data_IF_843691655938
#
_entry.id   IF_843691655938
#
_cell.length_a   1.000
_cell.length_b   1.000
_cell.length_c   1.000
_cell.angle_alpha   90.00
_cell.angle_beta   90.00
_cell.angle_gamma   90.00
#
_symmetry.space_group_name_H-M   'P 1'
#
loop_
_entity.id
_entity.type
_entity.pdbx_description
1 polymer ?
#
# COMPACT_ATOMS: atom_id res chain seq x y z
N UNK A 1 -24.13 -32.80 7.72
CA UNK A 1 -25.25 -32.14 7.43
C UNK A 1 -24.31 -31.40 5.78
N UNK A 2 -24.85 -31.40 4.59
CA UNK A 2 -23.53 -30.52 3.68
C UNK A 2 -24.01 -29.21 3.10
N UNK A 3 -23.36 -28.15 3.34
CA UNK A 3 -23.78 -26.88 3.22
C UNK A 3 -25.00 -26.66 1.95
N UNK A 4 -25.70 -25.36 2.13
CA UNK A 4 -26.68 -25.24 0.96
C UNK A 4 -26.64 -23.90 0.67
N UNK A 5 -26.58 -23.48 -0.52
CA UNK A 5 -26.62 -22.11 -0.91
C UNK A 5 -28.59 -21.69 -0.70
N UNK A 6 -28.42 -20.71 -0.60
CA UNK A 6 -30.04 -20.09 0.10
C UNK A 6 -30.45 -19.20 -1.56
N UNK A 7 -31.70 -19.82 -1.35
CA UNK A 7 -32.04 -19.79 -2.92
C UNK A 7 -32.14 -18.85 -3.76
N UNK A 8 -31.91 -17.51 -2.90
CA UNK A 8 -31.66 -16.48 -3.35
C UNK A 8 -30.31 -16.21 -2.69
N UNK A 9 -29.40 -15.30 -3.39
CA UNK A 9 -28.11 -15.10 -3.00
C UNK A 9 -27.86 -13.88 -2.53
N UNK A 10 -27.12 -13.35 -1.17
CA UNK A 10 -27.42 -12.38 -0.52
C UNK A 10 -26.95 -10.69 -1.94
N UNK A 11 -27.40 -9.79 -2.05
CA UNK A 11 -26.96 -8.56 -2.93
C UNK A 11 -25.55 -8.36 -1.85
N UNK A 12 -24.24 -7.80 -2.39
CA UNK A 12 -23.09 -7.99 -2.02
C UNK A 12 -23.07 -6.42 -1.29
N UNK A 13 -24.52 -5.24 -2.01
CA UNK A 13 -23.83 -4.23 -0.82
C UNK A 13 -24.72 -4.43 0.52
N UNK A 14 -26.08 -5.47 0.63
CA UNK A 14 -26.23 -5.93 2.20
C UNK A 14 -25.13 -6.24 2.87
N UNK A 15 -24.41 -7.29 1.87
CA UNK A 15 -23.40 -7.90 2.74
C UNK A 15 -22.35 -7.08 3.53
N UNK A 16 -22.06 -6.07 2.75
CA UNK A 16 -21.15 -5.23 2.98
C UNK A 16 -21.69 -4.23 4.32
N UNK A 17 -22.35 -3.68 3.77
CA UNK A 17 -23.31 -2.91 4.79
C UNK A 17 -23.13 -3.08 6.32
N UNK A 18 -24.01 -4.64 6.21
CA UNK A 18 -23.95 -5.28 7.33
C UNK A 18 -22.74 -5.42 8.21
N UNK A 19 -21.82 -5.79 7.49
CA UNK A 19 -20.12 -5.75 8.09
C UNK A 19 -19.57 -5.02 8.51
N UNK A 20 -20.04 -3.74 7.71
CA UNK A 20 -19.56 -2.68 8.17
C UNK A 20 -20.41 -1.80 9.03
N UNK A 21 -21.27 -2.07 9.71
CA UNK A 21 -22.11 -1.59 10.76
C UNK A 21 -21.44 -1.94 12.23
N UNK A 22 -21.35 -0.61 12.67
CA UNK A 22 -20.77 -0.56 14.21
C UNK A 22 -19.26 -1.12 14.13
N UNK A 23 -18.45 -1.27 12.81
CA UNK A 23 -16.63 -1.25 12.44
C UNK A 23 -16.37 -0.30 12.55
N UNK A 24 -15.55 0.66 13.62
CA UNK A 24 -14.52 1.78 13.73
C UNK A 24 -13.28 1.57 13.52
N UNK A 25 -12.61 2.41 12.97
CA UNK A 25 -11.23 2.63 12.93
C UNK A 25 -10.36 1.90 14.53
N UNK A 26 -9.18 1.65 13.71
CA UNK A 26 -8.41 1.13 14.73
C UNK A 26 -7.71 2.17 15.72
N UNK A 27 -7.65 2.40 16.88
CA UNK A 27 -6.71 3.33 17.81
C UNK A 27 -4.97 3.39 16.49
N UNK A 28 -4.44 4.45 16.25
CA UNK A 28 -2.78 4.37 15.72
C UNK A 28 -1.93 3.61 16.84
N UNK A 29 -1.04 2.85 16.41
CA UNK A 29 0.19 2.59 16.72
C UNK A 29 1.67 2.62 16.85
N UNK A 30 2.30 2.73 17.46
CA UNK A 30 3.76 3.19 16.86
C UNK A 30 4.39 1.66 16.45
N UNK A 31 4.94 2.37 15.16
CA UNK A 31 5.72 1.23 14.61
C UNK A 31 7.09 1.40 14.43
N UNK A 32 8.23 0.82 14.31
CA UNK A 32 9.02 1.08 13.56
C UNK A 32 9.42 1.13 12.44
N UNK A 33 10.14 1.88 11.68
CA UNK A 33 10.25 1.89 10.05
C UNK A 33 10.02 1.26 9.55
N UNK A 34 11.05 0.14 9.92
CA UNK A 34 10.53 -1.36 9.48
C UNK A 34 9.34 -2.30 9.04
N UNK A 35 8.70 -1.78 9.66
CA UNK A 35 7.59 -2.29 9.82
C UNK A 35 6.51 -1.35 9.13
N UNK A 36 6.36 -0.23 9.19
CA UNK A 36 5.53 0.68 9.09
C UNK A 36 5.16 0.51 7.67
N UNK A 37 6.13 0.29 6.43
CA UNK A 37 5.69 -0.04 5.35
C UNK A 37 3.78 -0.71 4.84
N UNK A 38 3.34 0.30 3.58
CA UNK A 38 1.83 -0.22 3.50
C UNK A 38 0.88 0.07 4.35
N UNK A 39 1.15 0.29 6.00
CA UNK A 39 0.28 0.65 7.01
C UNK A 39 -0.39 2.14 6.56
N UNK A 40 -1.41 2.40 7.10
CA UNK A 40 -2.00 3.53 6.89
C UNK A 40 -1.68 4.50 8.04
N UNK A 41 -1.11 5.52 7.58
CA UNK A 41 -0.34 6.89 8.41
C UNK A 41 -1.96 7.36 9.32
N UNK A 42 -1.49 7.78 10.67
CA UNK A 42 -2.14 8.15 11.45
C UNK A 42 -1.37 8.64 12.60
N UNK A 43 -1.61 10.31 12.62
CA UNK A 43 -1.38 11.17 13.45
C UNK A 43 0.34 11.34 13.20
N UNK A 44 1.16 11.18 12.10
CA UNK A 44 2.77 11.23 12.02
C UNK A 44 2.53 12.87 12.64
N UNK A 45 3.73 13.06 13.00
CA UNK A 45 4.48 14.00 13.61
C UNK A 45 4.69 15.00 12.21
N UNK A 46 4.56 16.56 12.57
CA UNK A 46 5.13 17.35 11.72
C UNK A 46 6.89 17.27 11.48
N UNK A 47 7.05 16.89 10.57
CA UNK A 47 8.64 16.66 9.97
C UNK A 47 9.39 18.73 10.20
N UNK A 48 10.79 18.73 11.18
CA UNK A 48 11.35 20.12 11.12
C UNK A 48 12.26 20.04 9.89
N UNK A 49 12.71 20.99 9.65
CA UNK A 49 13.41 21.30 8.52
C UNK A 49 14.20 20.57 8.30
N UNK A 50 15.19 19.92 7.07
CA UNK A 50 16.23 19.24 6.92
C UNK A 50 16.79 19.41 5.24
N UNK A 51 18.41 19.86 5.30
CA UNK A 51 19.42 19.85 6.41
C UNK A 51 18.65 21.20 7.66
N UNK A 52 19.66 20.73 8.36
CA UNK A 52 18.49 22.37 9.90
C UNK A 52 19.93 23.36 9.30
N UNK A 53 20.99 23.61 8.57
CA UNK A 53 21.29 24.38 8.35
C UNK A 53 22.48 24.44 6.69
N UNK A 54 22.99 25.37 6.10
CA UNK A 54 23.45 24.67 5.00
C UNK A 54 25.07 23.53 5.00
N UNK A 55 24.99 22.48 4.18
CA UNK A 55 25.61 21.85 4.62
C UNK A 55 26.00 21.56 2.65
N UNK A 56 27.73 20.91 2.74
CA UNK A 56 28.21 20.82 1.04
C UNK A 56 27.34 19.63 0.64
N UNK A 57 26.97 19.66 -0.86
CA UNK A 57 26.31 18.80 -1.73
C UNK A 57 27.61 17.71 -2.20
N UNK A 58 28.63 17.89 -2.16
CA UNK A 58 29.64 17.35 -3.08
C UNK A 58 31.10 17.70 -2.18
N UNK A 59 32.07 16.74 -2.43
CA UNK A 59 33.45 17.25 -1.35
C UNK A 59 34.16 17.94 -2.49
N UNK A 60 34.99 19.27 -1.65
CA UNK A 60 35.66 19.99 -2.20
C UNK A 60 35.92 21.44 -1.01
N UNK A 61 36.55 22.36 -2.04
CA UNK A 61 37.16 23.42 -1.18
C UNK A 61 36.06 24.70 -1.20
N UNK A 62 35.51 25.00 0.29
CA UNK A 62 34.64 25.76 0.74
C UNK A 62 35.38 27.29 0.52
N UNK A 63 34.11 28.01 0.10
CA UNK A 63 34.70 29.47 -0.58
C UNK A 63 33.82 30.65 -0.74
N UNK A 64 34.16 31.61 -0.75
CA UNK A 64 32.98 32.83 -0.75
C UNK A 64 33.04 32.94 -2.17
N UNK A 65 32.19 32.74 -3.27
CA UNK A 65 32.15 32.77 -4.46
C UNK A 65 32.21 34.44 -4.72
N UNK A 66 31.74 35.64 -4.27
CA UNK A 66 32.21 36.60 -4.29
C UNK A 66 33.70 37.09 -4.61
N UNK A 67 34.82 36.80 -3.69
CA UNK A 67 35.57 36.37 -3.96
C UNK A 67 36.29 35.93 -4.96
N UNK A 68 35.88 35.41 -5.66
CA UNK A 68 36.61 34.73 -6.90
C UNK A 68 36.49 34.94 -8.11
N UNK A 69 35.73 36.56 -7.98
CA UNK A 69 35.25 36.88 -9.17
C UNK A 69 36.65 37.14 -10.57
N UNK A 70 36.83 36.42 -11.73
CA UNK A 70 37.47 36.93 -12.48
C UNK A 70 39.01 35.32 -12.50
N UNK A 71 38.76 34.80 -11.55
CA UNK A 71 39.51 33.67 -11.25
C UNK A 71 39.44 32.33 -12.57
N UNK A 72 40.58 32.29 -13.01
CA UNK A 72 40.46 31.23 -13.96
C UNK A 72 41.79 30.43 -13.71
N UNK A 73 42.06 29.30 -15.30
CA UNK A 73 43.39 28.51 -15.46
C UNK A 73 44.51 29.32 -15.95
N UNK A 74 44.15 30.76 -16.47
CA UNK A 74 44.48 31.52 -17.53
C UNK A 74 44.57 33.12 -16.11
N UNK A 75 44.40 32.87 -15.02
CA UNK A 75 44.12 34.26 -14.13
C UNK A 75 43.88 33.47 -12.94
N UNK A 76 45.04 32.71 -12.31
CA UNK A 76 44.81 31.92 -11.06
C UNK A 76 44.61 32.82 -9.64
N UNK A 77 43.50 33.00 -8.87
CA UNK A 77 43.27 33.87 -7.87
C UNK A 77 44.34 33.28 -6.56
N UNK A 78 45.38 34.35 -6.21
CA UNK A 78 46.03 33.61 -5.18
C UNK A 78 45.41 33.68 -3.80
N UNK A 79 45.57 32.83 -2.77
CA UNK A 79 44.65 32.85 -1.50
C UNK A 79 46.10 32.98 -0.68
N UNK A 80 45.80 33.78 0.60
CA UNK A 80 47.07 33.73 1.57
C UNK A 80 47.13 32.24 2.39
N UNK A 81 46.05 31.63 2.17
CA UNK A 81 45.96 30.35 3.28
C UNK A 81 44.89 29.15 2.28
N UNK A 82 45.20 28.15 2.49
CA UNK A 82 44.52 27.18 2.12
C UNK A 82 42.92 27.50 2.51
N UNK A 83 41.97 26.92 1.52
CA UNK A 83 40.56 27.07 1.80
C UNK A 83 40.38 26.40 2.68
N UNK A 84 39.08 26.11 2.88
CA UNK A 84 38.70 24.61 4.23
C UNK A 84 38.37 23.44 3.19
N UNK A 85 38.56 22.43 3.42
CA UNK A 85 38.17 21.03 2.44
C UNK A 85 36.65 20.50 3.55
N UNK A 86 35.64 20.45 2.75
CA UNK A 86 34.68 19.92 3.42
C UNK A 86 34.07 18.73 2.62
N UNK A 87 33.88 17.45 3.11
CA UNK A 87 32.89 16.45 2.29
C UNK A 87 31.55 16.42 2.60
N UNK A 88 31.06 15.81 1.70
CA UNK A 88 29.60 16.28 0.85
C UNK A 88 28.62 15.55 2.43
N UNK A 89 27.56 16.38 2.83
CA UNK A 89 26.80 16.52 4.35
C UNK A 89 27.81 17.45 5.34
N UNK A 90 28.80 17.55 5.42
CA UNK A 90 29.55 18.76 6.39
C UNK A 90 29.13 19.96 6.70
N UNK A 91 28.77 20.52 7.59
CA UNK A 91 27.72 22.18 7.50
C UNK A 91 29.05 22.83 6.84
N UNK A 92 28.53 23.32 5.80
CA UNK A 92 29.64 25.33 5.08
C UNK A 92 30.32 25.85 6.24
N UNK A 93 31.14 26.01 6.50
CA UNK A 93 31.89 27.05 7.20
C UNK A 93 31.44 28.09 7.34
N UNK A 94 31.62 28.69 7.97
CA UNK A 94 30.99 30.49 8.54
C UNK A 94 32.16 31.32 7.27
N UNK A 95 31.05 32.05 6.36
CA UNK A 95 31.54 33.11 5.20
C UNK A 95 31.77 32.18 3.71
N UNK A 96 31.60 31.18 4.32
CA UNK A 96 31.49 30.28 2.51
C UNK A 96 30.21 30.01 2.15
N UNK A 97 29.81 30.50 0.91
CA UNK A 97 28.64 30.03 0.22
C UNK A 97 29.30 29.57 -0.96
N UNK A 98 29.72 28.70 -2.06
CA UNK A 98 30.33 27.94 -2.66
C UNK A 98 30.94 26.41 -2.32
N UNK A 99 30.83 25.46 -3.31
CA UNK A 99 31.63 24.29 -2.68
C UNK A 99 32.46 23.92 -4.43
N UNK A 100 33.60 24.22 -4.49
CA UNK A 100 34.50 24.09 -5.57
C UNK A 100 35.24 22.45 -5.96
N UNK A 101 34.96 22.03 -6.85
CA UNK A 101 35.78 20.80 -6.96
C UNK A 101 37.50 20.54 -6.78
N UNK A 102 38.02 19.64 -6.52
CA UNK A 102 39.23 19.07 -5.95
C UNK A 102 40.19 19.95 -6.53
N UNK A 103 40.21 20.18 -8.05
CA UNK A 103 41.00 20.31 -8.90
C UNK A 103 40.79 21.78 -9.51
N UNK A 104 39.62 22.54 -8.68
CA UNK A 104 39.68 24.06 -8.65
C UNK A 104 40.72 24.88 -7.63
N UNK A 105 41.20 23.99 -7.17
CA UNK A 105 42.46 24.80 -5.99
C UNK A 105 43.81 24.37 -6.43
N UNK A 106 44.33 24.56 -6.77
CA UNK A 106 45.98 24.45 -6.32
C UNK A 106 46.68 24.33 -4.80
N UNK A 107 47.29 23.62 -4.37
CA UNK A 107 48.05 24.19 -3.44
C UNK A 107 49.49 24.13 -3.39
N UNK A 108 50.31 25.04 -3.11
CA UNK A 108 51.36 25.93 -3.47
C UNK A 108 51.77 25.97 -1.72
N UNK A 109 52.38 24.88 -1.13
CA UNK A 109 52.79 25.19 0.77
C UNK A 109 51.82 25.05 1.36
N UNK A 110 51.91 27.11 1.90
CA UNK A 110 50.86 27.54 2.90
C UNK A 110 50.08 28.45 2.07
N UNK A 111 50.21 28.07 0.53
CA UNK A 111 49.42 29.52 -0.30
C UNK A 111 48.81 28.25 -1.22
N UNK A 112 47.18 29.29 -1.65
CA UNK A 112 46.29 28.25 -2.11
C UNK A 112 46.46 29.36 -3.93
N UNK A 113 45.78 28.86 -4.63
CA UNK A 113 46.08 29.13 -5.88
C UNK A 113 43.89 28.48 -6.45
N UNK A 114 43.40 29.69 -6.71
CA UNK A 114 42.06 29.20 -7.39
C UNK A 114 41.98 29.47 -8.84
N UNK A 115 41.72 28.78 -9.67
CA UNK A 115 41.42 28.17 -10.91
C UNK A 115 40.01 28.30 -11.47
N UNK A 116 39.10 28.45 -10.94
CA UNK A 116 38.00 28.44 -11.11
C UNK A 116 36.79 29.61 -10.36
N UNK A 117 36.22 30.40 -11.29
CA UNK A 117 34.68 31.16 -10.84
C UNK A 117 34.16 29.77 -9.37
N UNK A 118 33.48 30.61 -8.55
CA UNK A 118 32.11 30.33 -7.85
C UNK A 118 31.09 30.69 -8.04
N UNK A 119 29.93 30.49 -8.42
CA UNK A 119 28.84 30.59 -8.06
C UNK A 119 27.60 30.53 -6.83
N UNK A 120 27.31 31.70 -5.83
CA UNK A 120 26.94 31.89 -4.85
C UNK A 120 25.27 30.54 -5.01
N UNK A 121 25.80 29.78 -3.73
CA UNK A 121 24.95 28.27 -3.62
C UNK A 121 25.86 27.11 -4.60
N UNK A 122 26.74 27.39 -5.45
CA UNK A 122 27.19 25.88 -6.21
C UNK A 122 27.81 25.10 -5.32
N UNK A 123 27.37 23.95 -5.20
CA UNK A 123 27.70 22.56 -4.45
C UNK A 123 27.46 22.76 -2.93
N UNK A 124 26.34 23.33 -2.60
CA UNK A 124 25.65 23.56 -1.48
C UNK A 124 24.04 23.46 -1.32
N UNK A 125 24.15 21.93 -0.35
CA UNK A 125 22.20 21.68 -0.22
C UNK A 125 22.03 22.91 0.83
N UNK A 126 20.91 23.94 1.02
CA UNK A 126 20.20 24.78 1.46
C UNK A 126 19.68 23.94 2.82
N UNK A 127 19.40 25.03 3.71
CA UNK A 127 18.65 24.54 5.12
C UNK A 127 17.55 24.47 4.86
N UNK A 128 16.99 23.06 4.93
CA UNK A 128 15.50 22.79 4.56
C UNK A 128 15.32 22.71 3.03
N UNK A 129 16.19 22.69 2.29
CA UNK A 129 16.21 21.90 1.11
C UNK A 129 15.35 20.67 0.54
N UNK A 130 16.15 19.82 1.37
CA UNK A 130 15.08 18.18 1.47
C UNK A 130 13.39 17.80 2.20
N UNK A 131 13.55 18.81 3.04
CA UNK A 131 12.71 18.46 3.63
C UNK A 131 12.42 20.25 4.07
N UNK A 132 11.25 20.68 3.87
CA UNK A 132 10.70 22.62 4.40
C UNK A 132 9.79 22.32 5.56
N UNK A 133 10.32 21.97 7.10
CA UNK A 133 9.35 22.11 8.11
C UNK A 133 8.12 22.02 7.69
N UNK A 134 7.35 21.33 9.21
CA UNK A 134 5.86 21.47 8.99
C UNK A 134 5.03 20.72 8.03
N UNK A 135 5.62 19.77 7.39
CA UNK A 135 4.84 18.73 6.96
C UNK A 135 5.25 17.32 7.40
N UNK A 136 3.89 16.63 7.47
CA UNK A 136 4.26 15.22 7.73
C UNK A 136 5.10 14.24 6.69
N UNK A 137 6.08 13.12 7.25
CA UNK A 137 6.79 12.03 6.88
C UNK A 137 5.26 11.43 5.58
N UNK A 138 4.06 10.87 6.06
CA UNK A 138 3.35 10.22 5.08
C UNK A 138 1.74 10.95 5.26
N UNK A 139 1.24 11.54 4.61
CA UNK A 139 -0.15 12.08 5.20
C UNK A 139 -1.09 11.11 5.85
N UNK A 140 -1.91 11.52 6.65
CA UNK A 140 -3.04 10.75 7.41
C UNK A 140 -3.90 10.49 6.18
N UNK A 141 -4.35 8.78 6.67
CA UNK A 141 -5.08 8.07 5.93
C UNK A 141 -4.49 7.84 4.26
N UNK A 142 -3.30 7.76 4.02
CA UNK A 142 -2.95 7.14 3.36
C UNK A 142 -1.74 6.05 3.57
N UNK A 143 -1.40 5.06 2.74
CA UNK A 143 -0.36 3.91 2.94
C UNK A 143 0.80 4.79 2.89
N UNK A 144 1.84 4.29 3.90
CA UNK A 144 3.36 4.47 3.96
C UNK A 144 3.84 3.54 3.09
N UNK A 145 4.65 4.79 2.06
CA UNK A 145 5.25 4.20 1.11
C UNK A 145 6.70 4.36 1.17
N UNK A 146 7.26 4.17 0.48
CA UNK A 146 8.79 4.02 0.67
C UNK A 146 9.41 5.23 0.24
N UNK A 147 9.03 6.39 0.19
CA UNK A 147 9.49 7.78 -0.23
C UNK A 147 9.01 8.47 1.49
N UNK A 148 7.86 8.02 1.99
CA UNK A 148 7.05 8.75 3.72
C UNK A 148 8.52 7.96 4.44
N UNK A 149 8.92 6.68 4.04
CA UNK A 149 9.82 6.11 4.68
C UNK A 149 11.05 6.79 4.67
N UNK A 150 11.96 7.33 3.52
CA UNK A 150 13.09 8.39 2.85
C UNK A 150 12.91 9.34 3.64
N UNK A 151 11.54 10.12 3.61
CA UNK A 151 11.28 11.53 4.50
C UNK A 151 11.80 11.10 6.00
N UNK A 152 11.05 10.34 6.77
CA UNK A 152 11.59 9.96 7.84
C UNK A 152 12.72 9.96 8.55
N UNK A 153 13.44 8.71 7.44
CA UNK A 153 14.96 8.52 8.12
C UNK A 153 15.87 9.66 8.09
N UNK A 154 15.69 10.60 7.05
CA UNK A 154 16.15 11.49 7.05
C UNK A 154 15.90 12.48 7.92
N UNK A 155 14.64 12.40 8.67
CA UNK A 155 14.33 13.53 9.68
C UNK A 155 14.75 13.04 11.04
N UNK A 156 15.30 11.91 10.95
CA UNK A 156 15.57 11.11 12.14
C UNK A 156 14.30 10.43 13.29
N UNK A 157 13.53 10.18 12.24
CA UNK A 157 12.26 9.19 13.43
C UNK A 157 13.01 7.93 12.83
N UNK A 158 12.67 7.14 14.09
CA UNK A 158 12.77 5.99 14.22
C UNK A 158 11.43 5.27 14.13
N UNK A 159 10.25 5.80 14.26
CA UNK A 159 9.18 5.00 14.53
C UNK A 159 7.78 5.83 13.46
N UNK A 160 6.90 5.07 12.95
CA UNK A 160 5.81 6.07 13.03
C UNK A 160 4.77 5.96 13.33
N UNK A 161 3.47 6.42 13.37
CA UNK A 161 1.75 5.90 14.03
C UNK A 161 1.34 5.64 12.75
N UNK A 162 0.68 4.59 12.90
CA UNK A 162 -0.24 4.13 11.99
C UNK A 162 -1.05 3.27 12.38
N UNK A 163 -1.95 2.49 11.56
CA UNK A 163 -2.98 1.70 12.07
C UNK A 163 -2.90 0.71 10.84
N UNK A 164 -3.08 -0.65 11.92
CA UNK A 164 -2.40 -1.64 11.11
C UNK A 164 -3.48 -3.08 11.95
N UNK A 165 -4.61 -3.39 10.75
CA UNK A 165 -5.23 -4.58 11.08
C UNK A 165 -4.84 -5.76 11.21
N UNK A 166 -5.36 -6.75 12.44
CA UNK A 166 -4.41 -7.79 12.50
C UNK A 166 -5.68 -8.66 12.12
N UNK A 167 -5.08 -9.12 11.14
CA UNK A 167 -5.61 -10.45 10.04
C UNK A 167 -5.37 -11.98 10.94
N UNK A 168 -6.17 -12.46 10.97
CA UNK A 168 -5.83 -14.13 10.58
C UNK A 168 -6.52 -14.71 9.80
N UNK A 169 -5.82 -15.76 9.06
CA UNK A 169 -6.25 -16.63 8.13
C UNK A 169 -5.83 -18.08 8.35
N UNK A 170 -7.22 -18.68 8.09
CA UNK A 170 -7.50 -20.13 8.64
C UNK A 170 -7.38 -20.55 7.16
N UNK A 171 -6.26 -21.53 6.95
CA UNK A 171 -6.42 -22.61 5.96
C UNK A 171 -7.33 -23.85 6.14
N UNK A 172 -8.15 -23.84 5.18
CA UNK A 172 -8.61 -24.98 5.30
C UNK A 172 -7.75 -26.13 4.09
N UNK A 173 -7.56 -27.56 4.53
CA UNK A 173 -6.53 -27.89 3.54
C UNK A 173 -6.94 -28.47 2.47
N UNK A 174 -6.32 -28.18 1.81
CA UNK A 174 -6.27 -28.14 -0.14
C UNK A 174 -6.19 -26.57 -0.65
N UNK A 175 -6.29 -25.46 0.09
CA UNK A 175 -6.67 -24.18 -0.42
C UNK A 175 -5.28 -23.73 -0.18
N UNK A 176 -4.17 -23.87 -0.04
CA UNK A 176 -2.78 -23.19 0.61
C UNK A 176 -2.08 -22.48 -0.60
N UNK A 177 -2.33 -22.70 -2.04
CA UNK A 177 -2.01 -21.65 -2.93
C UNK A 177 -2.91 -20.55 -2.69
N UNK A 178 -4.18 -20.15 -2.49
CA UNK A 178 -4.87 -19.42 -2.42
C UNK A 178 -4.71 -18.45 -1.19
N UNK A 179 -4.17 -19.23 -0.02
CA UNK A 179 -4.30 -18.93 1.43
C UNK A 179 -2.91 -18.09 1.13
N UNK A 180 -1.99 -18.28 0.31
CA UNK A 180 -0.66 -17.75 -0.01
C UNK A 180 -0.85 -16.50 -0.42
N UNK A 181 -1.38 -16.81 -1.83
CA UNK A 181 -1.81 -15.14 -2.38
C UNK A 181 -2.84 -14.38 -1.42
N UNK A 182 -3.73 -14.38 -0.51
CA UNK A 182 -4.18 -13.35 0.03
C UNK A 182 -3.76 -12.80 0.99
N UNK A 183 -2.60 -13.78 1.90
CA UNK A 183 -1.77 -13.34 2.88
C UNK A 183 -0.30 -12.17 1.91
N UNK A 184 -0.37 -12.57 0.99
CA UNK A 184 0.96 -11.75 0.39
C UNK A 184 -0.26 -10.49 0.24
N UNK A 185 -0.89 -10.40 -0.56
CA UNK A 185 -1.91 -8.67 -1.06
C UNK A 185 -1.99 -8.13 0.60
N UNK A 186 -2.45 -9.47 1.91
CA UNK A 186 -2.96 -8.51 2.97
C UNK A 186 -1.70 -7.96 3.66
N UNK A 187 -0.35 -8.15 3.60
CA UNK A 187 0.82 -8.03 3.88
C UNK A 187 0.60 -6.93 3.19
N UNK A 188 1.17 -6.84 1.90
CA UNK A 188 1.17 -5.57 0.87
C UNK A 188 0.47 -4.56 1.37
N UNK A 189 -0.45 -4.61 2.31
CA UNK A 189 -1.85 -3.40 2.00
C UNK A 189 -1.51 -2.99 3.32
N UNK A 190 -0.31 -3.54 4.49
CA UNK A 190 0.10 -3.14 5.64
C UNK A 190 -0.71 -3.88 6.68
N UNK A 191 -1.07 -4.69 6.39
CA UNK A 191 -2.09 -6.15 8.11
C UNK A 191 -0.64 -7.06 8.67
N UNK A 192 -1.16 -7.06 9.43
CA UNK A 192 -0.53 -7.87 10.40
C UNK A 192 -1.44 -8.99 10.20
N UNK A 193 -0.89 -9.87 9.45
CA UNK A 193 -1.30 -11.73 8.85
C UNK A 193 -0.61 -12.64 9.70
N UNK A 194 -1.30 -13.33 10.16
CA UNK A 194 -1.36 -14.69 11.42
C UNK A 194 -1.94 -15.24 10.02
N UNK A 195 -1.39 -16.61 9.92
CA UNK A 195 -2.13 -17.64 9.08
C UNK A 195 -1.81 -19.12 9.87
N UNK A 196 -3.01 -19.83 9.70
CA UNK A 196 -3.17 -20.95 10.83
C UNK A 196 -3.84 -22.33 9.65
N UNK A 197 -3.12 -23.22 9.85
CA UNK A 197 -3.85 -24.78 9.40
C UNK A 197 -4.75 -25.22 9.94
N UNK A 198 -6.49 -25.31 9.71
CA UNK A 198 -7.44 -26.08 10.12
C UNK A 198 -6.54 -27.50 9.77
N UNK A 199 -6.58 -28.06 11.41
CA UNK A 199 -6.19 -29.74 11.31
C UNK A 199 -7.28 -31.23 10.52
N UNK A 200 -8.45 -30.40 10.04
CA UNK A 200 -9.05 -31.19 8.60
C UNK A 200 -10.05 -29.90 8.47
N UNK A 201 -10.99 -30.79 7.69
CA UNK A 201 -11.89 -30.20 6.84
C UNK A 201 -13.09 -29.74 7.33
N UNK A 202 -13.32 -30.51 8.47
CA UNK A 202 -14.61 -30.80 9.44
C UNK A 202 -14.81 -29.03 10.15
N UNK A 203 -15.97 -29.00 10.45
CA UNK A 203 -16.25 -27.85 11.20
C UNK A 203 -16.05 -27.81 12.68
N UNK A 204 -15.63 -28.71 13.21
CA UNK A 204 -14.86 -28.70 14.51
C UNK A 204 -13.66 -28.13 14.34
N UNK A 205 -12.94 -28.93 13.66
CA UNK A 205 -11.64 -28.54 13.72
C UNK A 205 -11.46 -27.36 12.38
N UNK A 206 -11.92 -26.43 12.01
CA UNK A 206 -12.12 -25.36 11.31
C UNK A 206 -12.63 -24.34 12.48
N UNK A 207 -13.35 -24.59 13.53
CA UNK A 207 -13.85 -23.61 14.14
C UNK A 207 -12.93 -23.86 15.67
N UNK A 208 -12.04 -24.50 15.41
CA UNK A 208 -10.63 -24.43 16.55
C UNK A 208 -9.80 -23.57 15.82
N UNK A 209 -9.55 -23.37 14.73
CA UNK A 209 -8.66 -22.70 14.00
C UNK A 209 -9.02 -21.62 14.36
N UNK A 210 -9.97 -21.42 14.78
CA UNK A 210 -10.92 -19.94 14.70
C UNK A 210 -9.95 -18.96 15.99
N UNK A 211 -9.53 -19.84 16.93
CA UNK A 211 -9.27 -19.58 18.54
C UNK A 211 -7.30 -18.44 18.24
N UNK A 212 -7.22 -17.44 18.44
CA UNK A 212 -6.35 -16.85 18.43
C UNK A 212 -6.83 -15.34 20.15
N UNK A 213 -5.34 -15.02 20.20
CA UNK A 213 -5.30 -13.78 21.64
C UNK A 213 -5.74 -12.94 20.82
N UNK A 214 -5.64 -12.29 19.27
CA UNK A 214 -6.14 -11.25 19.71
C UNK A 214 -6.39 -10.78 17.52
N UNK A 215 -7.00 -10.91 17.08
CA UNK A 215 -7.69 -10.31 15.95
C UNK A 215 -8.56 -9.29 15.53
N UNK A 216 -8.48 -7.97 14.64
CA UNK A 216 -9.45 -7.45 14.17
C UNK A 216 -10.50 -7.82 12.67
N UNK A 217 -9.54 -8.90 12.03
CA UNK A 217 -10.86 -9.43 10.78
C UNK A 217 -10.35 -11.04 11.00
N UNK A 218 -10.95 -11.71 10.76
CA UNK A 218 -10.82 -13.54 10.34
C UNK A 218 -11.60 -13.73 8.94
N UNK A 219 -10.28 -14.44 8.15
CA UNK A 219 -11.09 -15.30 7.01
C UNK A 219 -10.15 -16.59 7.26
N UNK A 220 -11.37 -17.15 6.32
CA UNK A 220 -11.31 -18.85 6.32
C UNK A 220 -10.49 -19.27 4.87
N UNK A 221 -10.02 -19.51 4.47
CA UNK A 221 -9.77 -19.89 2.46
C UNK A 221 -9.85 -21.39 2.41
N UNK A 222 -11.28 -21.17 1.68
CA UNK A 222 -11.72 -22.68 0.87
C UNK A 222 -13.01 -23.33 2.32
N UNK A 223 -13.35 -24.01 1.64
CA UNK A 223 -14.66 -25.10 2.44
C UNK A 223 -16.02 -24.04 2.33
N UNK A 224 -16.13 -23.21 2.15
CA UNK A 224 -17.54 -21.92 1.42
C UNK A 224 -18.07 -22.30 0.69
N UNK A 225 -17.58 -23.81 0.11
CA UNK A 225 -18.95 -23.96 -0.96
C UNK A 225 -19.93 -24.81 -0.61
N UNK A 226 -20.24 -25.48 -1.25
CA UNK A 226 -21.31 -26.79 -1.22
C UNK A 226 -21.39 -27.89 -1.17
N UNK A 227 -19.88 -28.40 -1.26
CA UNK A 227 -19.08 -29.95 -1.81
C UNK A 227 -19.71 -30.52 -0.44
N UNK A 228 -19.34 -31.68 -0.47
CA UNK A 228 -19.57 -32.99 0.71
C UNK A 228 -18.29 -32.52 1.97
N UNK A 229 -17.47 -31.96 1.69
CA UNK A 229 -16.18 -31.84 2.35
C UNK A 229 -16.10 -30.49 3.30
N UNK A 230 -17.23 -29.36 2.18
CA UNK A 230 -17.24 -27.98 2.68
C UNK A 230 -17.85 -27.74 3.76
N UNK A 231 -17.73 -26.87 5.22
CA UNK A 231 -18.17 -26.84 6.51
C UNK A 231 -17.27 -25.51 6.90
N UNK A 232 -16.94 -24.43 6.27
CA UNK A 232 -16.28 -23.38 7.15
C UNK A 232 -17.85 -22.39 7.23
N UNK A 233 -18.50 -22.46 6.61
CA UNK A 233 -19.90 -21.40 6.86
C UNK A 233 -20.35 -22.63 8.16
N UNK A 234 -20.29 -23.74 8.23
CA UNK A 234 -20.81 -24.60 9.36
C UNK A 234 -19.75 -24.71 10.85
N UNK A 235 -18.98 -24.20 10.38
CA UNK A 235 -17.73 -23.48 11.56
C UNK A 235 -18.31 -22.18 12.68
N UNK A 236 -18.81 -21.24 11.28
CA UNK A 236 -18.72 -20.47 11.34
C UNK A 236 -20.22 -20.20 12.64
N UNK A 237 -20.88 -20.71 11.71
CA UNK A 237 -22.27 -20.78 12.70
C UNK A 237 -22.49 -21.70 14.09
N UNK A 238 -21.12 -22.29 14.53
CA UNK A 238 -21.18 -22.67 15.89
C UNK A 238 -20.48 -22.13 16.62
N UNK A 239 -19.87 -20.83 16.10
CA UNK A 239 -18.98 -19.84 17.15
C UNK A 239 -19.64 -18.59 17.10
N UNK A 240 -19.97 -18.23 15.82
CA UNK A 240 -20.72 -16.85 15.80
C UNK A 240 -22.18 -16.35 15.01
N UNK A 241 -22.52 -15.41 14.22
CA UNK A 241 -23.47 -15.20 13.32
C UNK A 241 -23.38 -15.45 12.26
N UNK A 242 -23.95 -16.09 11.35
CA UNK A 242 -23.63 -15.95 9.74
C UNK A 242 -24.53 -15.39 9.46
N UNK A 243 -23.78 -13.99 8.67
CA UNK A 243 -25.06 -12.88 8.16
C UNK A 243 -25.26 -13.53 6.56
N UNK A 244 -24.86 -13.98 5.81
CA UNK A 244 -24.59 -14.44 4.45
C UNK A 244 -24.16 -15.90 4.06
N UNK A 245 -24.64 -16.82 3.39
CA UNK A 245 -23.97 -17.34 2.46
C UNK A 245 -24.06 -17.88 1.31
N UNK A 246 -23.19 -17.06 0.11
CA UNK A 246 -23.82 -16.81 -0.96
C UNK A 246 -23.87 -15.47 -1.43
N UNK A 247 -23.21 -15.29 -1.83
CA UNK A 247 -23.38 -13.69 -2.39
C UNK A 247 -23.28 -13.01 -4.31
N UNK A 248 -24.44 -12.31 -4.00
CA UNK A 248 -24.41 -12.07 -5.88
C UNK A 248 -23.69 -11.34 -6.46
N UNK A 249 -22.15 -12.18 -6.29
CA UNK A 249 -20.77 -11.71 -6.22
C UNK A 249 -20.74 -12.67 -7.45
N UNK A 250 -19.83 -12.44 -8.93
CA UNK A 250 -19.41 -13.33 -10.10
C UNK A 250 -17.62 -12.43 -10.21
N UNK A 251 -16.82 -13.35 -9.92
CA UNK A 251 -16.30 -14.73 -9.45
C UNK A 251 -16.79 -14.35 -7.72
N UNK A 252 -17.01 -15.73 -6.90
CA UNK A 252 -17.00 -15.58 -5.25
C UNK A 252 -18.43 -15.66 -5.29
N UNK A 253 -19.15 -16.62 -6.01
CA UNK A 253 -20.79 -16.67 -5.37
C UNK A 253 -20.57 -17.34 -3.93
N UNK A 254 -19.68 -17.87 -3.39
CA UNK A 254 -19.95 -19.15 -2.82
C UNK A 254 -19.48 -18.85 -1.45
N UNK A 255 -19.00 -17.43 -1.26
CA UNK A 255 -18.37 -17.31 -0.31
C UNK A 255 -19.13 -17.04 0.97
N UNK A 256 -19.06 -16.69 2.56
CA UNK A 256 -20.08 -16.08 3.36
C UNK A 256 -19.04 -15.10 4.23
N UNK A 257 -20.56 -14.31 4.84
CA UNK A 257 -20.02 -13.61 5.56
C UNK A 257 -20.53 -13.63 7.06
N UNK A 258 -19.77 -13.01 7.83
CA UNK A 258 -20.14 -13.30 9.32
C UNK A 258 -19.93 -12.84 10.39
N UNK A 259 -19.80 -12.78 11.55
CA UNK A 259 -18.99 -12.12 12.71
C UNK A 259 -18.81 -13.24 14.11
N UNK A 260 -17.99 -13.00 14.62
CA UNK A 260 -17.82 -13.56 15.93
C UNK A 260 -17.55 -12.70 16.88
N UNK A 261 -18.72 -12.41 17.76
CA UNK A 261 -18.75 -11.24 18.42
C UNK A 261 -18.83 -9.49 17.51
N UNK A 262 -17.99 -9.31 17.69
CA UNK A 262 -17.86 -7.44 17.16
C UNK A 262 -17.10 -7.84 15.65
N UNK A 263 -15.92 -9.29 15.59
CA UNK A 263 -15.08 -9.11 14.49
C UNK A 263 -15.70 -9.95 13.27
N UNK A 264 -15.31 -9.08 12.20
CA UNK A 264 -16.10 -9.75 10.86
C UNK A 264 -14.99 -10.72 10.20
N UNK A 265 -15.78 -11.77 9.98
CA UNK A 265 -15.40 -13.43 9.80
C UNK A 265 -16.29 -13.23 7.52
N UNK A 266 -15.03 -13.39 6.77
CA UNK A 266 -15.29 -13.58 5.61
C UNK A 266 -14.44 -15.24 5.49
N UNK A 267 -15.89 -16.42 4.99
CA UNK A 267 -15.41 -18.01 4.48
C UNK A 267 -15.12 -17.68 3.17
N UNK A 268 -13.97 -17.15 2.14
CA UNK A 268 -13.28 -17.09 1.18
C UNK A 268 -13.34 -18.58 0.40
N UNK A 269 -13.69 -18.76 -0.76
CA UNK A 269 -14.03 -19.95 -1.84
C UNK A 269 -12.44 -20.46 -1.73
N UNK A 270 -11.96 -21.69 -2.40
CA UNK A 270 -10.63 -22.27 -2.12
C UNK A 270 -9.83 -21.96 -3.22
N UNK A 271 -10.98 -21.72 -4.79
CA UNK A 271 -10.16 -21.14 -6.09
C UNK A 271 -9.47 -19.29 -5.58
N UNK A 272 -8.40 -19.59 -6.08
CA UNK A 272 -7.63 -17.51 -6.53
C UNK A 272 -8.47 -16.96 -6.99
N UNK A 273 -9.06 -17.17 -7.81
CA UNK A 273 -10.09 -16.26 -8.77
C UNK A 273 -11.14 -15.89 -7.35
N UNK A 274 -11.59 -16.48 -6.83
CA UNK A 274 -13.17 -16.30 -6.62
C UNK A 274 -12.55 -15.73 -5.08
N UNK A 275 -11.85 -15.82 -4.39
CA UNK A 275 -10.92 -15.76 -2.88
C UNK A 275 -10.38 -14.27 -3.58
N UNK A 276 -9.73 -13.95 -4.33
CA UNK A 276 -9.03 -12.82 -4.63
C UNK A 276 -10.32 -12.07 -4.97
N UNK A 277 -11.00 -12.10 -6.07
CA UNK A 277 -12.83 -11.10 -6.24
C UNK A 277 -13.58 -10.65 -4.77
N UNK A 278 -13.71 -11.59 -3.75
CA UNK A 278 -14.00 -11.79 -2.76
C UNK A 278 -13.05 -10.99 -1.51
N UNK A 279 -12.28 -10.46 -2.05
CA UNK A 279 -10.93 -9.80 -1.28
C UNK A 279 -10.98 -8.46 -1.73
N UNK A 280 -11.40 -8.23 -3.18
CA UNK A 280 -11.64 -7.03 -3.59
C UNK A 280 -12.37 -6.40 -3.60
N UNK A 281 -13.65 -6.92 -3.32
CA UNK A 281 -15.31 -6.35 -3.25
C UNK A 281 -15.49 -6.15 -1.87
N UNK A 282 -15.50 -7.26 -0.78
CA UNK A 282 -15.66 -7.40 0.75
C UNK A 282 -14.35 -7.32 1.09
N UNK A 283 -13.73 -7.79 1.78
CA UNK A 283 -12.85 -7.72 2.57
C UNK A 283 -12.09 -6.62 2.31
N UNK A 284 -11.37 -5.96 1.20
CA UNK A 284 -10.59 -4.53 1.24
C UNK A 284 -11.70 -3.13 1.30
N UNK A 285 -12.43 -3.08 1.77
CA UNK A 285 -13.12 -2.24 2.17
C UNK A 285 -13.88 -2.25 3.91
N UNK A 286 -13.86 -3.57 4.36
CA UNK A 286 -13.01 -3.65 5.88
C UNK A 286 -12.08 -3.09 5.77
N UNK A 287 -10.85 -3.71 5.43
CA UNK A 287 -9.77 -2.93 5.84
C UNK A 287 -9.47 -1.54 5.81
N UNK A 288 -10.26 -1.41 4.60
CA UNK A 288 -9.97 0.06 4.47
C UNK A 288 -10.66 1.09 5.81
N UNK A 289 -11.45 0.35 6.19
CA UNK A 289 -12.73 0.90 7.01
C UNK A 289 -11.61 0.69 8.70
N UNK A 290 -11.23 -0.24 8.89
CA UNK A 290 -9.86 -0.37 10.15
C UNK A 290 -9.52 0.06 10.42
N UNK A 291 -8.76 0.93 8.74
CA UNK A 291 -7.27 1.72 8.98
C UNK A 291 -7.73 2.97 8.38
N UNK A 292 -8.81 3.10 8.45
CA UNK A 292 -9.18 5.00 8.10
C UNK A 292 -8.49 5.11 7.12
N UNK A 293 -8.62 4.27 6.22
CA UNK A 293 -7.80 4.49 5.19
C UNK A 293 -8.81 6.18 4.08
N UNK A 294 -8.15 6.66 3.31
CA UNK A 294 -8.85 7.29 2.45
C UNK A 294 -9.34 6.89 0.83
N UNK A 295 -10.20 7.57 0.54
CA UNK A 295 -10.82 6.36 -0.31
C UNK A 295 -9.46 5.95 -1.70
N UNK A 296 -9.75 4.82 -1.86
CA UNK A 296 -8.63 4.27 -2.98
C UNK A 296 -8.88 5.08 -4.54
N UNK A 297 -7.57 5.33 -5.16
CA UNK A 297 -7.18 5.52 -6.49
C UNK A 297 -8.41 5.27 -7.07
N UNK A 298 -9.19 6.13 -7.77
CA UNK A 298 -9.73 5.26 -9.36
C UNK A 298 -9.30 6.15 -10.88
N UNK A 299 -8.78 5.39 -11.52
CA UNK A 299 -8.49 5.79 -12.75
C UNK A 299 -9.82 6.02 -13.49
N UNK A 300 -10.09 7.61 -14.76
CA UNK A 300 -11.17 7.42 -15.52
C UNK A 300 -10.85 7.01 -17.29
N UNK A 301 -10.74 5.86 -17.90
CA UNK A 301 -10.29 5.52 -19.08
C UNK A 301 -11.76 5.05 -19.70
N UNK A 302 -11.49 5.36 -20.94
CA UNK A 302 -12.22 4.62 -22.25
C UNK A 302 -12.46 3.02 -22.14
N UNK A 303 -13.40 2.52 -22.11
CA UNK A 303 -13.81 0.84 -22.04
C UNK A 303 -13.07 0.55 -23.87
N UNK A 304 -11.71 -0.22 -24.18
CA UNK A 304 -11.40 -0.59 -25.23
C UNK A 304 -12.11 -1.76 -26.32
N UNK A 305 -13.15 -2.58 -25.23
CA UNK A 305 -14.00 -3.21 -25.80
C UNK A 305 -15.32 -3.66 -24.64
N UNK A 306 -16.43 -4.39 -25.12
CA UNK A 306 -17.70 -4.13 -24.10
C UNK A 306 -17.29 -5.21 -23.10
N UNK A 307 -18.06 -4.87 -21.73
CA UNK A 307 -18.19 -5.74 -20.81
C UNK A 307 -19.69 -5.91 -20.58
N UNK A 308 -20.02 -7.23 -21.13
CA UNK A 308 -21.28 -7.36 -20.96
C UNK A 308 -21.55 -8.27 -19.28
N UNK A 309 -22.56 -7.99 -18.60
CA UNK A 309 -23.23 -8.48 -17.37
C UNK A 309 -24.17 -8.66 -16.94
N UNK A 310 -24.78 -9.68 -16.38
CA UNK A 310 -25.90 -9.90 -15.66
C UNK A 310 -26.79 -9.63 -14.79
N UNK A 311 -27.96 -8.61 -14.77
CA UNK A 311 -28.73 -8.45 -13.75
C UNK A 311 -28.84 -9.03 -12.71
N UNK A 312 -28.96 -8.33 -11.02
CA UNK A 312 -29.01 -9.04 -10.28
C UNK A 312 -27.92 -9.76 -9.47
N UNK A 313 -26.55 -9.59 -10.34
CA UNK A 313 -25.12 -10.09 -9.91
C UNK A 313 -24.20 -8.63 -10.12
N UNK A 314 -23.43 -8.90 -8.73
CA UNK A 314 -22.46 -7.88 -9.24
C UNK A 314 -20.88 -8.72 -9.76
N UNK A 315 -20.57 -8.14 -10.73
CA UNK A 315 -19.60 -8.75 -11.40
C UNK A 315 -17.97 -7.80 -11.48
N UNK A 316 -17.11 -8.73 -10.80
CA UNK A 316 -15.64 -7.67 -11.45
C UNK A 316 -14.72 -8.21 -12.42
N UNK A 317 -14.32 -7.36 -13.11
CA UNK A 317 -13.53 -7.37 -14.46
C UNK A 317 -12.28 -6.84 -13.99
N UNK A 318 -11.65 -7.59 -14.58
CA UNK A 318 -9.52 -7.56 -14.32
C UNK A 318 -9.69 -6.72 -15.91
N UNK A 319 -8.39 -5.71 -15.85
CA UNK A 319 -8.13 -5.14 -16.37
C UNK A 319 -7.11 -4.59 -17.16
N UNK A 320 -6.20 -3.91 -17.92
CA UNK A 320 -4.99 -3.72 -18.13
C UNK A 320 -4.82 -2.46 -18.80
N UNK A 321 -3.81 -1.44 -18.75
CA UNK A 321 -3.59 -0.55 -19.84
C UNK A 321 -3.55 -0.51 -20.73
N UNK A 322 -3.58 -0.58 -22.09
CA UNK A 322 -3.41 -0.63 -23.15
C UNK A 322 -3.88 0.94 -23.98
N UNK A 323 -3.18 1.78 -24.65
CA UNK A 323 -2.81 2.87 -25.41
C UNK A 323 -4.27 4.22 -25.22
N UNK A 324 -3.79 3.91 -23.56
CA UNK A 324 -4.80 5.28 -22.92
C UNK A 324 -6.48 4.50 -22.71
N UNK A 325 -6.43 3.12 -22.66
CA UNK A 325 -7.92 2.36 -22.94
C UNK A 325 -7.42 1.17 -21.92
N UNK A 326 -8.75 0.77 -21.12
CA UNK A 326 -9.11 -0.42 -20.42
C UNK A 326 -9.46 -1.26 -21.33
N UNK A 327 -8.39 -2.08 -21.44
CA UNK A 327 -8.81 -3.52 -21.85
C UNK A 327 -9.03 -4.39 -21.08
N UNK A 328 -10.39 -5.00 -21.41
CA UNK A 328 -10.71 -6.07 -20.11
C UNK A 328 -9.65 -7.45 -20.55
N UNK A 329 -9.37 -7.95 -19.53
CA UNK A 329 -8.89 -9.63 -19.61
C UNK A 329 -9.27 -10.70 -18.87
N UNK A 330 -10.85 -10.40 -18.27
CA UNK A 330 -11.40 -11.63 -17.84
C UNK A 330 -12.47 -10.86 -16.62
N UNK A 331 -13.69 -11.09 -17.22
CA UNK A 331 -14.47 -10.83 -16.46
C UNK A 331 -15.45 -12.54 -15.91
N UNK A 332 -16.14 -12.05 -14.42
CA UNK A 332 -17.35 -13.90 -14.05
C UNK A 332 -16.08 -14.71 -14.24
N UNK A 333 -15.11 -14.85 -14.73
CA UNK A 333 -14.06 -16.45 -14.38
C UNK A 333 -12.23 -15.64 -14.56
N UNK A 334 -11.94 -15.70 -13.90
CA UNK A 334 -10.42 -15.41 -14.17
C UNK A 334 -9.17 -16.52 -14.14
N UNK A 335 -8.49 -16.77 -15.19
CA UNK A 335 -7.48 -17.25 -15.45
C UNK A 335 -6.36 -17.14 -14.77
N UNK A 336 -5.09 -17.31 -13.93
CA UNK A 336 -4.59 -17.19 -13.35
C UNK A 336 -3.61 -16.03 -14.16
N UNK A 337 -3.19 -16.42 -14.59
CA UNK A 337 -2.28 -15.42 -16.11
C UNK A 337 -3.02 -14.22 -16.16
N UNK A 338 -4.68 -14.02 -16.27
CA UNK A 338 -5.49 -12.60 -16.07
C UNK A 338 -5.18 -11.95 -15.07
N UNK A 339 -5.03 -12.74 -13.76
CA UNK A 339 -5.07 -11.84 -12.81
C UNK A 339 -3.29 -11.34 -12.46
N UNK A 340 -2.40 -12.54 -12.95
CA UNK A 340 -0.97 -12.17 -13.15
C UNK A 340 -0.55 -11.00 -14.07
N UNK A 341 -1.38 -10.23 -14.89
CA UNK A 341 -1.56 -9.01 -16.11
C UNK A 341 -2.34 -8.16 -15.52
N UNK A 342 -3.17 -8.02 -14.73
CA UNK A 342 -4.36 -6.78 -14.02
C UNK A 342 -3.40 -5.74 -13.45
N UNK A 343 -3.49 -4.88 -14.10
CA UNK A 343 -3.35 -3.07 -13.90
C UNK A 343 -3.84 -2.61 -12.82
N UNK A 344 -5.48 -3.33 -12.74
CA UNK A 344 -6.47 -2.53 -12.63
C UNK A 344 -7.93 -3.69 -12.58
N UNK A 345 -8.59 -3.01 -11.53
CA UNK A 345 -10.29 -3.88 -11.44
C UNK A 345 -11.19 -3.00 -11.44
N UNK A 346 -12.21 -3.69 -11.94
CA UNK A 346 -14.05 -2.95 -11.95
C UNK A 346 -14.72 -3.92 -11.76
N UNK A 347 -15.69 -2.80 -10.62
CA UNK A 347 -17.32 -3.51 -10.50
C UNK A 347 -18.17 -3.13 -10.77
N UNK A 348 -18.69 -4.32 -11.87
CA UNK A 348 -20.25 -4.11 -12.59
C UNK A 348 -21.09 -4.04 -11.17
N UNK A 349 -22.06 -3.05 -11.53
CA UNK A 349 -22.91 -2.97 -10.37
C UNK A 349 -23.98 -4.00 -10.53
N UNK A 350 -24.69 -4.70 -9.85
CA UNK A 350 -25.54 -5.51 -9.90
C UNK A 350 -27.02 -5.33 -10.92
N UNK A 351 -26.74 -3.87 -10.48
CA UNK A 351 -28.27 -2.94 -11.46
C UNK A 351 -27.68 -2.60 -13.00
N UNK A 352 -26.25 -3.03 -13.39
CA UNK A 352 -25.73 -2.99 -14.44
C UNK A 352 -25.73 -3.86 -15.51
N UNK A 353 -26.06 -3.91 -16.96
CA UNK A 353 -25.95 -5.02 -17.87
C UNK A 353 -24.36 -5.03 -18.44
N UNK A 354 -23.53 -3.86 -17.94
CA UNK A 354 -22.27 -4.03 -18.46
C UNK A 354 -22.00 -2.48 -19.17
N UNK A 355 -20.85 -2.18 -19.99
CA UNK A 355 -20.65 -1.33 -20.21
C UNK A 355 -19.75 -1.32 -21.90
N UNK A 356 -20.59 -0.33 -22.62
CA UNK A 356 -20.09 -0.73 -24.10
C UNK A 356 -18.72 0.13 -24.36
N UNK A 357 -18.42 -0.33 -25.28
CA UNK A 357 -16.90 -0.08 -26.17
C UNK A 357 -16.72 1.43 -26.11
N UNK A 358 -15.71 2.02 -25.40
CA UNK A 358 -15.35 3.61 -25.92
C UNK A 358 -15.97 4.33 -24.12
N UNK A 359 -16.95 3.38 -23.49
CA UNK A 359 -17.63 3.74 -22.63
C UNK A 359 -16.65 4.32 -21.50
N UNK A 360 -16.39 5.90 -21.09
CA UNK A 360 -15.45 5.86 -19.53
C UNK A 360 -15.86 5.27 -18.34
N UNK A 361 -14.69 4.36 -18.11
CA UNK A 361 -15.35 3.17 -16.64
C UNK A 361 -13.98 3.88 -15.54
N UNK A 362 -14.38 3.73 -14.29
CA UNK A 362 -13.84 3.99 -12.93
C UNK A 362 -12.71 2.37 -12.54
N UNK A 363 -11.74 2.53 -12.72
CA UNK A 363 -11.25 1.43 -12.47
C UNK A 363 -10.35 1.45 -10.97
N UNK A 364 -10.12 0.77 -10.21
CA UNK A 364 -9.17 0.72 -9.31
C UNK A 364 -7.78 -0.23 -9.51
N UNK A 365 -6.59 0.74 -9.44
CA UNK A 365 -5.24 0.08 -9.44
C UNK A 365 -5.23 -2.01 -8.35
N UNK A 366 -4.71 -2.30 -9.04
CA UNK A 366 -4.00 -3.32 -8.49
C UNK A 366 -3.39 -3.78 -7.26
N UNK A 367 -2.16 -2.33 -7.73
CA UNK A 367 -1.18 -2.05 -6.81
C UNK A 367 -1.30 -0.36 -6.99
N UNK A 368 -1.07 0.27 -5.67
CA UNK A 368 -0.93 1.71 -5.15
C UNK A 368 0.54 1.51 -4.32
#
# INVERSE_FOLDING_TARGET
MTQRLPPSLTPLDTALAALLKGLDPLAPVQLPLTEAAGCIAAGTPLLAAHPPRDVAAADGWALCANDLVGASSYSPLPLATAPPWVDAGDAMPAGCDCVLDADAVELCGPLAQVLAEGVPGQGIRRAGGDIDGGTPAAAEGYPVGPAALLLARAAGLDRLSVRRPRLRIVNVPGATGTMHLIADIARAAGLDVQTHEASARDAASIAEAFDAPTYDLLLTVGGSGVGRKDAAVTALARRGDVIAHGLALQPGRTAAAGRLGQVPVIALPGSADQALAVWLALVLPLVDRLSARLPRRRITLPLARKIASSVGIAEIGLLVEEHHAWVPLAVGEWPLQAIARADAWLLVPASHEGFAAGAPVDAYLMRE
#
